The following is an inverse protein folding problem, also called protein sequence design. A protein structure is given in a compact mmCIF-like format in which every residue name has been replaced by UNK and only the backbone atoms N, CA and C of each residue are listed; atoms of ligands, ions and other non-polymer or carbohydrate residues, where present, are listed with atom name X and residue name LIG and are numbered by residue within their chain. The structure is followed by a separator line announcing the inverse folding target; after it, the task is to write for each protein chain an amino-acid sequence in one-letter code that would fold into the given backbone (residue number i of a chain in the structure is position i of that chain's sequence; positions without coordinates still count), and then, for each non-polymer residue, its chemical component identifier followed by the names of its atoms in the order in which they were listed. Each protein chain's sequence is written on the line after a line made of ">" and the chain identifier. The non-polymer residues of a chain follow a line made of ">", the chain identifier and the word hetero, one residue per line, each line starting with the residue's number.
data_IF_607041913716
#
_entry.id   IF_607041913716
#
_cell.length_a   1.000
_cell.length_b   1.000
_cell.length_c   1.000
_cell.angle_alpha   90.00
_cell.angle_beta   90.00
_cell.angle_gamma   90.00
#
_symmetry.space_group_name_H-M   'P 1'
#
loop_
_entity.id
_entity.type
_entity.pdbx_description
1 polymer ?
#
# COMPACT_ATOMS: atom_id res chain seq x y z
N UNK A 1 5.01 10.15 15.86
CA UNK A 1 3.73 11.18 16.04
C UNK A 1 2.35 11.06 15.97
N UNK A 2 1.73 12.28 16.12
CA UNK A 2 0.15 11.78 16.15
C UNK A 2 -0.47 11.53 14.82
N UNK A 3 -1.81 11.37 14.95
CA UNK A 3 -2.35 10.54 13.79
C UNK A 3 -2.36 12.19 12.58
N UNK A 4 -2.34 11.97 11.37
CA UNK A 4 -2.81 12.93 10.45
C UNK A 4 -4.26 13.18 10.71
N UNK A 5 -4.03 14.30 11.50
CA UNK A 5 -5.66 14.95 11.93
C UNK A 5 -6.54 15.13 10.66
N UNK A 6 -7.36 14.81 10.83
CA UNK A 6 -8.50 15.05 10.26
C UNK A 6 -8.39 16.63 10.51
N UNK A 7 -8.78 17.40 9.65
CA UNK A 7 -8.20 19.15 9.34
C UNK A 7 -8.81 19.54 10.74
N UNK A 8 -8.51 20.30 12.11
CA UNK A 8 -8.11 20.59 13.06
C UNK A 8 -9.62 21.43 12.89
N UNK A 9 -10.20 21.56 13.21
CA UNK A 9 -11.26 22.96 13.30
C UNK A 9 -10.70 24.36 13.11
N UNK A 10 -11.61 25.04 12.13
CA UNK A 10 -10.42 25.80 11.42
C UNK A 10 -10.47 27.26 12.75
N UNK A 11 -11.54 27.19 13.49
CA UNK A 11 -11.17 28.28 14.52
C UNK A 11 -9.98 27.75 15.17
N UNK A 12 -9.19 26.82 15.80
CA UNK A 12 -8.03 26.70 16.25
C UNK A 12 -6.67 27.11 15.38
N UNK A 13 -6.81 27.18 14.25
CA UNK A 13 -5.81 27.21 13.63
C UNK A 13 -5.81 28.68 13.24
N UNK A 14 -6.99 29.52 13.22
CA UNK A 14 -6.74 30.73 13.06
C UNK A 14 -6.35 31.69 14.18
N UNK A 15 -6.80 30.56 15.57
CA UNK A 15 -6.15 31.16 17.29
C UNK A 15 -4.62 31.12 17.06
N UNK A 16 -3.93 29.68 16.81
CA UNK A 16 -2.51 29.96 16.73
C UNK A 16 -1.33 30.33 15.97
N UNK A 17 -2.39 31.29 14.72
CA UNK A 17 -1.98 32.15 13.71
C UNK A 17 -2.03 33.43 14.04
N UNK A 18 -2.78 33.49 14.99
CA UNK A 18 -3.06 35.22 15.78
C UNK A 18 -1.83 35.24 16.79
N UNK A 19 -1.33 33.93 17.46
CA UNK A 19 -0.79 33.83 18.74
C UNK A 19 0.44 34.02 18.23
N UNK A 20 0.88 33.45 16.97
CA UNK A 20 2.54 33.63 16.44
C UNK A 20 2.55 35.02 15.72
N UNK A 21 1.78 35.68 15.14
CA UNK A 21 1.55 37.41 14.77
C UNK A 21 1.76 37.79 15.70
N UNK A 22 1.29 37.85 17.38
CA UNK A 22 1.35 38.80 18.33
C UNK A 22 2.60 38.05 18.68
N UNK A 23 3.50 37.26 19.21
CA UNK A 23 4.51 36.90 19.70
C UNK A 23 5.76 37.72 18.73
N UNK A 24 5.76 37.74 17.04
CA UNK A 24 6.68 37.63 15.89
C UNK A 24 6.64 39.99 16.27
N UNK A 25 5.35 40.27 16.18
CA UNK A 25 5.13 41.62 17.27
C UNK A 25 5.82 42.09 18.33
N UNK A 26 5.68 41.35 19.04
CA UNK A 26 6.43 41.76 20.45
C UNK A 26 7.77 41.94 20.67
N UNK A 27 8.30 40.78 19.89
CA UNK A 27 9.89 40.57 18.98
C UNK A 27 10.36 41.66 18.44
N UNK A 28 9.47 41.71 17.61
CA UNK A 28 10.10 42.94 16.92
C UNK A 28 9.81 44.07 17.13
N UNK A 29 9.70 44.48 18.21
CA UNK A 29 9.45 46.00 19.42
C UNK A 29 8.00 46.55 18.63
N UNK A 30 7.31 46.21 17.92
CA UNK A 30 5.92 46.91 17.10
C UNK A 30 5.08 46.87 18.93
N UNK A 31 5.00 45.78 19.40
CA UNK A 31 4.18 46.32 20.27
C UNK A 31 4.92 45.94 21.50
N UNK A 32 4.84 46.49 22.85
CA UNK A 32 6.20 46.90 23.97
C UNK A 32 5.70 46.16 25.05
N UNK A 33 4.32 45.37 25.00
CA UNK A 33 3.73 44.48 26.59
C UNK A 33 2.87 44.03 26.01
N UNK A 34 2.99 42.34 26.30
CA UNK A 34 2.17 41.18 26.14
C UNK A 34 0.58 41.42 26.46
N UNK A 35 0.41 42.17 27.75
CA UNK A 35 -1.16 43.08 27.86
C UNK A 35 -1.84 43.64 26.57
N UNK A 36 -0.38 44.74 25.87
CA UNK A 36 -1.19 45.43 24.56
C UNK A 36 -1.70 44.59 23.36
N UNK A 37 -0.44 43.45 23.25
CA UNK A 37 -0.90 42.26 21.91
C UNK A 37 -1.77 41.66 22.30
N UNK A 38 -2.28 41.33 23.96
CA UNK A 38 -3.03 40.09 23.56
C UNK A 38 -5.01 40.80 23.74
N UNK A 39 -4.75 42.07 24.02
CA UNK A 39 -6.03 42.86 23.44
C UNK A 39 -5.79 43.05 22.10
N UNK A 40 -4.99 43.49 21.30
CA UNK A 40 -5.10 43.88 19.92
C UNK A 40 -5.38 42.67 19.37
N UNK A 41 -4.80 41.64 19.53
CA UNK A 41 -4.92 40.39 19.04
C UNK A 41 -6.25 39.56 19.22
N UNK A 42 -6.99 39.84 20.48
CA UNK A 42 -8.33 39.36 21.05
C UNK A 42 -7.70 37.77 21.35
N UNK A 43 -6.75 37.70 21.97
CA UNK A 43 -6.11 36.61 22.71
C UNK A 43 -6.40 36.82 24.03
N UNK A 44 -6.60 35.64 24.81
CA UNK A 44 -6.45 35.56 26.56
C UNK A 44 -4.60 35.93 26.87
N UNK A 45 -4.64 36.61 27.87
CA UNK A 45 -3.39 37.37 28.39
C UNK A 45 -2.63 35.78 28.53
N UNK A 46 -3.36 35.10 29.79
CA UNK A 46 -2.57 34.00 29.88
C UNK A 46 -2.16 33.12 29.04
N UNK A 47 -2.97 32.82 27.75
CA UNK A 47 -2.43 32.02 26.97
C UNK A 47 -1.40 32.54 26.46
N UNK A 48 -0.78 34.02 25.46
CA UNK A 48 0.05 34.46 25.01
C UNK A 48 1.41 34.72 25.64
N UNK A 49 0.79 35.04 27.59
CA UNK A 49 2.11 34.80 28.07
C UNK A 49 2.43 33.59 28.23
N UNK A 50 1.86 32.55 28.50
CA UNK A 50 2.44 31.07 28.95
C UNK A 50 3.56 30.61 27.05
N UNK A 51 2.73 30.93 25.76
CA UNK A 51 3.37 31.51 24.94
C UNK A 51 4.61 31.59 24.60
N UNK A 52 4.80 33.12 25.38
CA UNK A 52 5.74 33.67 25.71
C UNK A 52 7.21 33.27 25.91
N UNK A 53 6.53 32.14 27.11
CA UNK A 53 7.83 31.60 28.07
C UNK A 53 7.72 29.95 27.66
N UNK A 54 7.65 29.94 25.97
CA UNK A 54 8.19 28.82 25.55
C UNK A 54 7.35 27.72 25.79
N UNK A 55 6.38 27.56 26.11
CA UNK A 55 5.27 26.66 25.83
C UNK A 55 4.51 26.51 24.92
N UNK A 56 4.64 25.20 24.44
CA UNK A 56 4.51 25.28 22.72
C UNK A 56 2.90 24.64 22.52
N UNK A 57 2.26 24.67 21.39
CA UNK A 57 0.90 24.71 21.28
C UNK A 57 1.23 23.03 21.34
N UNK A 58 -0.14 22.69 21.80
CA UNK A 58 -0.82 21.36 22.15
C UNK A 58 -0.67 20.35 20.95
N UNK A 59 -1.41 21.79 19.47
CA UNK A 59 -0.49 21.02 18.32
C UNK A 59 0.66 20.32 17.77
N UNK A 60 1.68 21.26 18.07
CA UNK A 60 3.14 20.97 18.47
C UNK A 60 3.88 20.01 19.13
N UNK A 61 3.47 19.68 20.20
CA UNK A 61 3.35 18.76 21.16
C UNK A 61 3.19 17.48 20.62
N UNK A 62 4.68 16.32 20.65
CA UNK A 62 4.02 15.09 20.74
C UNK A 62 3.59 14.31 21.47
N UNK A 63 2.60 13.88 21.51
CA UNK A 63 1.86 13.26 22.21
C UNK A 63 2.11 12.03 23.23
N UNK A 64 1.94 11.94 24.53
CA UNK A 64 2.88 11.17 25.68
C UNK A 64 2.44 9.74 24.93
N UNK A 65 3.45 8.58 25.22
CA UNK A 65 3.48 7.26 25.12
C UNK A 65 3.94 6.99 23.76
N UNK A 66 4.55 7.53 23.29
CA UNK A 66 5.34 7.33 22.28
C UNK A 66 6.49 5.80 22.43
N UNK A 67 6.50 4.83 22.36
CA UNK A 67 7.40 3.91 22.29
C UNK A 67 8.61 3.94 21.22
N UNK A 68 8.92 4.59 20.39
CA UNK A 68 10.00 4.27 19.37
C UNK A 68 10.48 6.47 19.32
N UNK A 69 11.30 6.86 19.17
CA UNK A 69 11.90 8.01 18.92
C UNK A 69 11.54 8.26 17.82
N UNK A 70 11.35 10.03 17.46
CA UNK A 70 11.43 10.13 16.29
C UNK A 70 12.33 9.87 15.14
N UNK A 71 13.52 9.80 15.52
CA UNK A 71 14.43 9.49 14.99
C UNK A 71 14.38 7.64 14.34
N UNK A 72 14.33 6.97 14.78
CA UNK A 72 14.07 5.53 14.59
C UNK A 72 12.63 5.64 13.64
N UNK A 73 11.29 5.97 14.25
CA UNK A 73 10.44 6.07 13.28
C UNK A 73 10.27 6.70 12.07
N UNK A 74 11.56 7.93 12.10
CA UNK A 74 12.11 8.16 10.67
C UNK A 74 13.26 7.38 9.89
N UNK A 75 14.11 6.84 10.69
CA UNK A 75 14.92 5.04 10.00
C UNK A 75 14.25 4.38 9.58
N UNK A 76 12.86 3.80 10.50
CA UNK A 76 12.15 3.08 9.99
C UNK A 76 11.14 3.08 8.27
N UNK A 77 10.88 4.29 7.82
CA UNK A 77 10.38 5.06 6.80
C UNK A 77 11.20 4.84 6.10
N UNK A 78 12.75 5.58 5.98
CA UNK A 78 13.39 4.89 5.04
C UNK A 78 13.88 4.04 4.43
N UNK A 79 13.88 3.16 5.69
CA UNK A 79 13.88 1.79 5.21
C UNK A 79 13.06 1.00 4.52
N UNK A 80 12.01 1.22 4.95
CA UNK A 80 10.39 0.58 3.75
C UNK A 80 10.49 0.86 2.52
N UNK A 81 11.36 2.73 2.29
CA UNK A 81 10.93 3.02 1.05
C UNK A 81 12.25 2.55 0.42
N UNK A 82 13.67 2.37 0.92
CA UNK A 82 14.66 1.47 0.48
C UNK A 82 14.45 0.30 0.24
N UNK A 83 13.06 -0.73 0.85
CA UNK A 83 12.78 -1.95 0.40
C UNK A 83 12.15 -2.23 -0.51
N UNK A 84 10.91 -0.87 -0.87
CA UNK A 84 10.21 -1.08 -1.83
C UNK A 84 10.78 -0.55 -2.89
N UNK A 85 11.80 0.30 -3.45
CA UNK A 85 12.99 0.71 -4.32
C UNK A 85 13.64 -0.44 -5.26
N UNK A 86 13.40 -1.56 -4.35
CA UNK A 86 14.61 -2.88 -4.42
C UNK A 86 13.27 -4.11 -4.95
N UNK A 87 12.14 -3.96 -5.06
CA UNK A 87 11.30 -4.73 -5.32
C UNK A 87 10.84 -5.60 -4.15
N UNK A 88 11.01 -5.48 -2.94
CA UNK A 88 10.96 -6.32 -1.73
C UNK A 88 10.12 -5.37 -0.49
N UNK A 89 8.90 -5.19 -0.95
CA UNK A 89 8.09 -4.11 -0.45
C UNK A 89 8.03 -5.09 0.98
N UNK A 90 8.24 -4.32 1.93
CA UNK A 90 7.86 -4.99 3.41
C UNK A 90 6.42 -5.40 3.69
N UNK A 91 5.55 -6.20 4.56
CA UNK A 91 4.71 -6.28 4.63
C UNK A 91 4.53 -5.91 6.18
N UNK A 92 2.78 -5.31 6.62
CA UNK A 92 2.69 -4.78 8.50
C UNK A 92 3.05 -5.35 9.05
N UNK A 93 3.39 -6.79 8.96
CA UNK A 93 4.03 -7.49 10.45
C UNK A 93 5.33 -7.57 10.67
N UNK A 94 5.81 -7.62 9.35
CA UNK A 94 7.48 -7.50 9.37
C UNK A 94 7.75 -5.73 9.84
N UNK A 95 7.23 -4.82 9.35
CA UNK A 95 7.61 -3.70 10.09
C UNK A 95 7.40 -3.51 11.33
N UNK A 96 6.39 -4.41 12.44
CA UNK A 96 6.21 -4.09 13.74
C UNK A 96 7.50 -5.25 14.11
N UNK A 97 8.10 -6.07 13.58
CA UNK A 97 8.95 -7.41 13.70
C UNK A 97 10.19 -6.09 13.90
N UNK A 98 10.41 -5.27 12.91
CA UNK A 98 11.62 -4.52 12.70
C UNK A 98 11.13 -3.61 13.67
N UNK A 99 10.68 -2.71 14.14
CA UNK A 99 10.31 -1.84 15.28
C UNK A 99 10.10 -2.84 16.94
N UNK A 100 9.99 -3.90 16.48
CA UNK A 100 10.85 -4.94 17.80
C UNK A 100 12.06 -5.56 18.09
N UNK A 101 12.49 -5.48 17.10
CA UNK A 101 13.96 -5.41 17.05
C UNK A 101 14.61 -4.34 17.48
N UNK A 102 14.29 -2.72 17.15
CA UNK A 102 14.83 -1.47 17.50
C UNK A 102 14.52 -1.43 18.72
N UNK A 103 13.69 -1.51 19.38
CA UNK A 103 13.34 -1.67 21.06
C UNK A 103 14.23 -2.76 21.67
N UNK A 104 13.99 -3.84 21.31
CA UNK A 104 15.33 -4.56 21.75
C UNK A 104 16.68 -4.38 21.81
N UNK A 105 16.86 -3.75 20.59
CA UNK A 105 18.70 -3.41 20.78
C UNK A 105 18.70 -2.06 21.87
N UNK A 106 17.88 -1.74 22.38
CA UNK A 106 17.55 -0.33 23.82
C UNK A 106 18.22 -1.16 25.03
N UNK A 107 17.98 -2.50 25.31
CA UNK A 107 18.47 -3.80 26.21
C UNK A 107 17.65 -2.72 27.33
N UNK A 108 16.39 -2.77 27.17
CA UNK A 108 15.21 -2.69 28.36
C UNK A 108 14.74 -3.96 28.61
N UNK A 109 15.07 -4.46 29.64
CA UNK A 109 14.24 -6.05 30.39
C UNK A 109 13.01 -5.75 30.90
N UNK A 110 12.15 -6.43 30.72
CA UNK A 110 11.68 -7.10 29.64
C UNK A 110 11.62 -6.20 28.19
N UNK A 111 12.05 -6.31 26.76
CA UNK A 111 12.10 -5.79 25.90
C UNK A 111 10.64 -5.22 25.81
N UNK A 112 10.93 -3.41 25.52
CA UNK A 112 9.08 -3.45 25.44
C UNK A 112 8.59 -3.66 23.62
N UNK A 113 7.36 -4.31 23.63
CA UNK A 113 7.11 -4.43 22.12
C UNK A 113 5.97 -3.37 22.09
N UNK A 114 5.86 -3.41 19.98
CA UNK A 114 4.85 -2.44 19.77
C UNK A 114 3.37 -3.43 19.65
N UNK A 115 2.34 -2.40 19.76
CA UNK A 115 1.07 -3.35 19.81
C UNK A 115 0.48 -3.99 18.41
N UNK A 116 -0.21 -5.00 18.13
CA UNK A 116 -0.75 -5.26 17.39
C UNK A 116 -0.89 -4.92 15.84
N UNK A 117 -1.88 -3.55 16.55
CA UNK A 117 -2.25 -2.76 15.28
C UNK A 117 -1.25 -0.94 15.13
N UNK A 118 0.02 -1.36 16.10
CA UNK A 118 0.89 -0.28 15.56
C UNK A 118 1.41 -0.62 13.99
N UNK A 119 1.86 -1.16 13.63
CA UNK A 119 1.92 -1.17 12.12
C UNK A 119 1.15 -0.04 11.32
N UNK A 120 -0.17 -0.38 11.25
CA UNK A 120 -1.12 -0.16 10.32
C UNK A 120 -1.14 1.35 10.76
N UNK A 121 -1.07 1.39 11.73
CA UNK A 121 -1.04 2.74 12.76
C UNK A 121 -0.25 3.84 11.82
N UNK A 122 1.31 3.31 12.18
CA UNK A 122 2.10 3.94 11.82
C UNK A 122 2.44 3.92 10.25
N UNK A 123 1.43 3.34 9.17
CA UNK A 123 2.27 3.47 8.03
C UNK A 123 0.74 4.57 7.73
N UNK A 124 -0.53 4.39 8.14
CA UNK A 124 -1.44 5.63 7.95
C UNK A 124 -0.97 6.82 8.89
N UNK A 125 -0.15 7.07 9.27
CA UNK A 125 0.08 8.86 10.07
C UNK A 125 1.67 8.79 9.46
N UNK A 126 2.05 8.43 8.32
CA UNK A 126 3.21 8.83 7.38
C UNK A 126 2.73 9.10 6.25
N UNK A 127 2.68 10.06 5.20
CA UNK A 127 2.30 10.37 4.03
C UNK A 127 2.97 10.08 3.19
N UNK A 128 4.34 9.67 3.24
CA UNK A 128 5.27 8.90 2.63
C UNK A 128 4.96 7.43 2.27
N UNK A 129 4.12 6.89 3.03
CA UNK A 129 3.66 5.47 3.20
C UNK A 129 2.13 4.99 2.63
N UNK A 130 2.58 4.16 2.04
CA UNK A 130 0.82 3.63 1.71
C UNK A 130 0.78 2.00 1.87
N UNK A 131 -0.30 1.22 1.94
CA UNK A 131 -0.68 -0.18 2.19
C UNK A 131 -1.15 -0.26 0.55
N UNK A 132 -0.67 -1.53 -0.48
CA UNK A 132 -1.63 -1.38 -1.51
C UNK A 132 -0.93 -3.21 -1.91
N UNK A 133 -2.31 -3.81 -1.96
CA UNK A 133 -2.18 -5.45 -2.56
C UNK A 133 -1.38 -5.03 -3.71
N UNK A 134 -0.17 -6.16 -3.39
CA UNK A 134 0.74 -6.74 -4.53
C UNK A 134 0.10 -7.69 -5.45
N UNK A 135 0.11 -7.59 -6.72
CA UNK A 135 -0.29 -9.30 -6.86
C UNK A 135 0.80 -9.94 -7.32
N UNK A 136 0.86 -11.12 -7.22
CA UNK A 136 2.01 -11.96 -7.40
C UNK A 136 2.49 -12.12 -8.92
N UNK A 137 3.50 -11.76 -9.41
CA UNK A 137 3.74 -11.90 -10.21
C UNK A 137 4.77 -12.81 -10.85
N UNK A 138 4.60 -13.72 -11.36
CA UNK A 138 5.62 -15.13 -11.37
C UNK A 138 6.62 -14.93 -11.93
N UNK A 139 7.45 -15.20 -11.26
CA UNK A 139 9.49 -15.22 -10.77
C UNK A 139 9.75 -15.58 -12.16
N UNK A 140 9.08 -17.27 -12.31
CA UNK A 140 10.14 -17.42 -13.27
C UNK A 140 9.50 -16.51 -15.03
N UNK A 141 8.32 -15.78 -15.21
CA UNK A 141 8.01 -14.95 -16.22
C UNK A 141 8.98 -13.66 -16.35
N UNK A 142 9.15 -13.48 -14.32
CA UNK A 142 10.26 -11.98 -14.37
C UNK A 142 11.63 -12.30 -15.13
N UNK A 143 12.20 -13.67 -14.56
CA UNK A 143 13.46 -13.95 -15.30
C UNK A 143 13.51 -14.35 -16.78
N UNK A 144 12.60 -14.83 -17.14
CA UNK A 144 12.86 -14.70 -18.89
C UNK A 144 12.39 -13.76 -19.75
N UNK A 145 11.56 -12.66 -19.10
CA UNK A 145 11.47 -11.51 -19.61
C UNK A 145 12.89 -10.10 -20.04
N UNK A 146 13.66 -10.65 -20.70
CA UNK A 146 14.69 -9.67 -21.04
C UNK A 146 14.00 -8.89 -21.75
N UNK A 147 13.78 -7.52 -21.50
CA UNK A 147 13.34 -5.93 -21.73
C UNK A 147 13.85 -6.28 -23.83
N UNK A 148 15.07 -5.93 -23.31
CA UNK A 148 15.88 -6.13 -25.01
C UNK A 148 15.16 -7.14 -25.95
N UNK A 149 15.51 -8.41 -25.15
CA UNK A 149 14.86 -9.09 -26.45
C UNK A 149 12.94 -9.16 -27.09
N UNK A 150 12.66 -8.63 -25.55
CA UNK A 150 10.82 -8.16 -25.94
C UNK A 150 10.73 -6.86 -27.10
N UNK A 151 11.54 -6.34 -26.92
CA UNK A 151 11.42 -4.49 -27.27
C UNK A 151 12.01 -5.23 -29.35
N UNK A 152 13.12 -6.25 -29.17
CA UNK A 152 14.01 -6.37 -30.87
C UNK A 152 12.40 -7.64 -30.83
N UNK A 153 11.90 -8.58 -30.55
CA UNK A 153 11.20 -9.06 -30.94
C UNK A 153 9.83 -8.53 -31.47
N UNK A 154 9.13 -7.37 -30.51
CA UNK A 154 8.28 -6.50 -30.67
C UNK A 154 8.67 -5.66 -32.26
N UNK A 155 9.40 -5.14 -32.71
CA UNK A 155 9.77 -4.33 -33.85
C UNK A 155 9.99 -5.11 -34.46
N UNK A 156 10.49 -6.19 -34.58
CA UNK A 156 10.85 -7.53 -36.10
C UNK A 156 9.08 -7.49 -36.04
N UNK A 157 8.92 -7.75 -35.26
CA UNK A 157 6.81 -7.85 -35.90
C UNK A 157 6.27 -6.90 -36.45
N UNK A 158 6.44 -5.51 -35.93
CA UNK A 158 6.06 -4.40 -36.39
C UNK A 158 7.06 -3.95 -37.84
N UNK A 159 8.06 -4.46 -37.92
CA UNK A 159 8.43 -4.60 -39.60
C UNK A 159 7.57 -4.91 -40.26
N UNK A 160 7.80 -6.57 -39.81
CA UNK A 160 6.69 -7.32 -40.73
C UNK A 160 5.34 -7.08 -40.67
N UNK A 161 4.65 -6.22 -40.06
CA UNK A 161 3.37 -5.62 -40.24
C UNK A 161 3.34 -4.52 -40.83
N UNK A 162 4.53 -4.16 -41.07
CA UNK A 162 4.40 -2.82 -42.11
C UNK A 162 4.87 -3.17 -43.51
N UNK A 163 5.44 -4.20 -43.75
CA UNK A 163 6.59 -4.75 -44.93
C UNK A 163 5.07 -5.42 -45.72
N UNK A 164 4.24 -5.67 -44.99
CA UNK A 164 3.11 -7.09 -45.64
C UNK A 164 1.93 -6.05 -45.32
N UNK A 165 1.58 -5.31 -45.50
CA UNK A 165 0.55 -3.89 -44.81
C UNK A 165 -0.43 -4.89 -44.37
N UNK A 166 -0.13 -5.50 -43.46
CA UNK A 166 -1.24 -6.50 -42.38
C UNK A 166 -2.12 -5.36 -41.57
N UNK A 167 -3.20 -5.44 -41.98
CA UNK A 167 -4.59 -4.11 -40.96
C UNK A 167 -4.56 -4.51 -39.55
N UNK A 168 -4.94 -4.38 -38.66
CA UNK A 168 -5.64 -4.56 -37.48
C UNK A 168 -6.59 -5.89 -37.61
N UNK A 169 -7.49 -5.41 -38.60
CA UNK A 169 -8.47 -6.19 -38.65
C UNK A 169 -7.57 -7.89 -38.68
N UNK A 170 -6.30 -7.90 -39.30
CA UNK A 170 -6.14 -9.53 -39.83
C UNK A 170 -5.34 -9.77 -38.76
N UNK A 171 -4.89 -8.81 -37.29
CA UNK A 171 -4.74 -9.38 -35.89
C UNK A 171 -5.32 -10.14 -34.92
N UNK A 172 -4.99 -11.09 -34.77
CA UNK A 172 -6.15 -12.19 -33.92
C UNK A 172 -4.99 -12.76 -32.70
N UNK A 173 -5.37 -12.42 -31.42
CA UNK A 173 -4.93 -12.80 -30.36
C UNK A 173 -5.62 -13.97 -29.90
N UNK A 174 -4.94 -15.17 -30.11
CA UNK A 174 -6.03 -16.17 -29.51
C UNK A 174 -5.27 -17.07 -28.27
N UNK A 175 -5.75 -17.71 -27.75
CA UNK A 175 -5.74 -17.88 -26.21
C UNK A 175 -6.63 -18.69 -25.69
N UNK A 176 -6.34 -19.94 -24.57
CA UNK A 176 -6.79 -20.97 -23.88
C UNK A 176 -6.72 -20.39 -22.63
N UNK A 177 -8.61 -20.94 -22.27
CA UNK A 177 -8.51 -20.99 -20.88
C UNK A 177 -9.20 -22.32 -20.57
N UNK A 178 -8.85 -23.21 -19.21
CA UNK A 178 -9.01 -24.29 -19.09
C UNK A 178 -10.15 -24.07 -17.77
N UNK A 179 -11.19 -24.36 -17.70
CA UNK A 179 -11.94 -24.42 -16.52
C UNK A 179 -12.17 -26.02 -15.78
N UNK A 180 -11.91 -26.05 -15.15
CA UNK A 180 -12.21 -27.40 -14.33
C UNK A 180 -13.48 -27.51 -13.62
N UNK A 181 -14.40 -29.11 -14.06
CA UNK A 181 -15.44 -29.06 -13.63
C UNK A 181 -15.61 -29.82 -12.84
N UNK A 182 -16.34 -29.50 -11.29
CA UNK A 182 -16.62 -29.66 -10.17
C UNK A 182 -15.40 -29.17 -9.01
N UNK A 183 -15.21 -28.48 -9.48
CA UNK A 183 -14.48 -26.99 -8.84
C UNK A 183 -16.15 -26.09 -7.89
N UNK A 184 -16.47 -26.73 -6.96
CA UNK A 184 -17.51 -25.88 -6.19
C UNK A 184 -16.32 -25.00 -5.32
N UNK A 185 -16.68 -23.39 -5.28
CA UNK A 185 -15.63 -22.70 -5.05
C UNK A 185 -16.04 -23.07 -3.52
N UNK A 186 -14.93 -23.06 -2.48
CA UNK A 186 -14.84 -23.09 -0.73
C UNK A 186 -16.26 -23.46 -0.02
N UNK A 187 -16.42 -24.55 -0.23
CA UNK A 187 -17.87 -24.65 0.71
C UNK A 187 -17.38 -24.68 2.23
N UNK A 188 -17.72 -24.41 3.24
CA UNK A 188 -18.03 -24.11 4.41
C UNK A 188 -18.63 -25.51 5.16
N UNK A 189 -17.18 -26.49 5.48
CA UNK A 189 -17.25 -27.55 6.22
C UNK A 189 -16.98 -27.57 7.77
N UNK A 190 -17.63 -28.44 8.58
CA UNK A 190 -18.16 -28.23 9.95
C UNK A 190 -16.81 -29.23 10.21
N UNK A 191 -15.39 -29.08 10.88
CA UNK A 191 -14.85 -30.47 11.94
C UNK A 191 -14.62 -29.97 13.00
N UNK A 192 -13.97 -31.10 13.47
CA UNK A 192 -14.05 -31.17 14.96
C UNK A 192 -13.09 -30.07 15.66
N UNK A 193 -13.35 -29.62 16.23
CA UNK A 193 -12.61 -28.60 17.11
C UNK A 193 -11.47 -28.07 17.43
N UNK A 194 -10.98 -29.39 17.42
CA UNK A 194 -9.15 -29.31 18.20
C UNK A 194 -8.32 -29.91 16.65
N UNK A 195 -8.80 -29.31 15.83
CA UNK A 195 -8.18 -29.33 14.69
C UNK A 195 -8.07 -27.89 14.18
N UNK A 196 -6.26 -27.05 14.08
CA UNK A 196 -5.97 -26.09 13.76
C UNK A 196 -5.49 -25.47 12.48
N UNK A 197 -5.27 -26.95 11.38
CA UNK A 197 -5.53 -26.41 10.75
C UNK A 197 -6.22 -26.59 9.36
N UNK A 198 -6.46 -25.97 8.08
CA UNK A 198 -7.16 -26.81 6.86
C UNK A 198 -7.07 -27.20 6.67
N UNK A 199 -7.54 -28.71 6.45
CA UNK A 199 -7.09 -29.67 5.59
C UNK A 199 -7.27 -29.55 4.16
N UNK A 200 -6.21 -29.64 3.31
CA UNK A 200 -6.82 -30.15 1.93
C UNK A 200 -7.66 -31.20 1.67
N UNK A 201 -8.87 -31.15 1.28
CA UNK A 201 -9.60 -32.66 1.12
C UNK A 201 -8.60 -32.80 -0.19
N UNK A 202 -8.35 -34.64 0.03
CA UNK A 202 -8.29 -34.87 -1.37
C UNK A 202 -9.09 -34.82 -2.15
N UNK A 203 -8.77 -34.57 -3.17
CA UNK A 203 -9.94 -34.07 -4.32
C UNK A 203 -9.87 -35.56 -5.66
N UNK A 204 -11.58 -36.15 -6.13
CA UNK A 204 -11.22 -37.31 -6.84
C UNK A 204 -10.17 -37.12 -7.76
N UNK A 205 -9.51 -38.18 -8.37
CA UNK A 205 -8.78 -38.32 -9.31
C UNK A 205 -9.38 -37.83 -10.47
N UNK A 206 -10.45 -37.70 -11.20
CA UNK A 206 -11.39 -37.69 -12.11
C UNK A 206 -11.50 -35.97 -12.09
N UNK A 207 -10.60 -35.24 -13.02
CA UNK A 207 -11.01 -33.49 -13.61
C UNK A 207 -10.94 -33.90 -14.85
N UNK A 208 -12.72 -33.62 -15.12
CA UNK A 208 -13.18 -33.52 -16.66
C UNK A 208 -12.90 -31.53 -16.61
N UNK A 209 -12.25 -31.44 -17.70
CA UNK A 209 -11.76 -30.11 -17.96
C UNK A 209 -12.71 -29.46 -19.13
N UNK A 210 -13.32 -28.07 -18.91
CA UNK A 210 -13.68 -27.91 -20.56
C UNK A 210 -12.57 -26.97 -20.59
N UNK A 211 -12.16 -26.58 -21.98
CA UNK A 211 -11.27 -25.99 -22.46
C UNK A 211 -12.15 -25.21 -23.13
N UNK A 212 -12.01 -23.42 -23.12
CA UNK A 212 -12.80 -22.40 -23.80
C UNK A 212 -11.54 -21.67 -24.19
N UNK A 213 -11.40 -21.84 -25.68
CA UNK A 213 -10.86 -21.19 -26.81
C UNK A 213 -11.20 -19.77 -27.16
N UNK A 214 -10.59 -18.52 -26.78
CA UNK A 214 -11.44 -17.22 -27.10
C UNK A 214 -9.96 -16.34 -28.23
N UNK A 215 -10.72 -15.53 -29.29
CA UNK A 215 -10.08 -15.07 -29.81
C UNK A 215 -10.48 -13.45 -30.28
N UNK A 216 -9.58 -12.61 -29.68
CA UNK A 216 -9.86 -11.23 -30.35
C UNK A 216 -9.18 -10.68 -31.13
N UNK A 217 -9.64 -9.82 -31.79
CA UNK A 217 -8.94 -9.32 -33.20
C UNK A 217 -8.46 -7.79 -32.45
N UNK A 218 -7.33 -7.44 -32.97
CA UNK A 218 -6.82 -6.19 -32.70
C UNK A 218 -7.83 -4.62 -32.95
N UNK A 219 -8.70 -4.94 -33.68
CA UNK A 219 -9.59 -3.85 -34.40
C UNK A 219 -11.17 -3.88 -33.07
N UNK A 220 -10.31 -4.88 -31.91
CA UNK A 220 -11.66 -5.24 -30.82
C UNK A 220 -12.92 -6.35 -31.34
N UNK A 221 -13.16 -6.67 -32.45
CA UNK A 221 -13.84 -7.93 -32.90
C UNK A 221 -13.64 -9.07 -32.28
N UNK A 222 -14.59 -9.94 -31.54
CA UNK A 222 -14.10 -11.24 -30.62
C UNK A 222 -15.04 -12.17 -31.57
N UNK A 223 -14.02 -13.49 -31.97
CA UNK A 223 -14.80 -14.76 -32.66
C UNK A 223 -15.34 -15.51 -31.92
N UNK A 224 -16.78 -16.33 -32.26
CA UNK A 224 -17.15 -16.98 -31.31
C UNK A 224 -16.55 -17.81 -30.47
N UNK A 225 -16.67 -17.82 -29.11
CA UNK A 225 -16.10 -18.67 -28.44
C UNK A 225 -16.02 -19.84 -28.63
N UNK A 226 -15.32 -20.76 -28.39
CA UNK A 226 -14.93 -22.14 -28.90
C UNK A 226 -14.94 -23.12 -27.50
N UNK A 227 -15.63 -23.52 -27.19
CA UNK A 227 -16.07 -24.61 -25.65
C UNK A 227 -15.91 -25.87 -26.64
N UNK A 228 -14.52 -26.62 -26.31
CA UNK A 228 -14.29 -28.12 -26.29
C UNK A 228 -14.80 -28.72 -25.03
N UNK A 229 -15.96 -29.27 -24.82
CA UNK A 229 -16.03 -30.29 -23.52
C UNK A 229 -15.19 -31.80 -23.99
N UNK A 230 -14.93 -32.37 -22.90
CA UNK A 230 -14.22 -33.47 -22.85
C UNK A 230 -15.22 -34.49 -23.82
N UNK A 231 -14.31 -34.99 -24.82
CA UNK A 231 -14.64 -36.21 -26.05
C UNK A 231 -14.80 -37.56 -25.13
N UNK A 232 -16.01 -38.50 -25.69
CA UNK A 232 -16.57 -39.25 -25.32
C UNK A 232 -15.67 -40.69 -26.11
N UNK A 233 -15.68 -40.41 -27.43
CA UNK A 233 -14.67 -41.02 -28.61
C UNK A 233 -14.17 -40.46 -29.19
N UNK A 234 -12.74 -40.66 -29.83
CA UNK A 234 -12.11 -39.74 -31.19
C UNK A 234 -12.55 -39.77 -31.93
N UNK A 235 -13.03 -39.20 -32.90
CA UNK A 235 -13.59 -39.21 -34.51
C UNK A 235 -12.28 -39.05 -34.88
N UNK A 236 -11.52 -40.34 -35.37
CA UNK A 236 -10.51 -40.14 -36.39
C UNK A 236 -11.50 -39.53 -37.84
N UNK A 237 -10.91 -38.41 -38.67
CA UNK A 237 -11.41 -38.19 -40.05
C UNK A 237 -10.45 -38.99 -41.13
#
# INVERSE_FOLDING_TARGET
>A
MPPIRTGSSPKSTNQDGKILLALNDIKNGRIKSIHAAAKLYEIPYTTLYTRSHGRVSRADIRPNGHKLTQFEEDSLAEWIISMDTRGAAPRPATVGEMANILLAARGSYPPSTVGKNWPSIFINCRPELRTRFSRRYDYQRALNEDPKSIRQWLATVQNVIDENGIQPEDIYNFDETGFAMDFIANQKIVIRAEYNSRRSLLQPEYREWITVIEAICADSYSLSLYIIFKGKVVQTG
#
